data_IF_172065979006
#
_entry.id   IF_172065979006
#
_cell.length_a   1.000
_cell.length_b   1.000
_cell.length_c   1.000
_cell.angle_alpha   90.00
_cell.angle_beta   90.00
_cell.angle_gamma   90.00
#
_symmetry.space_group_name_H-M   'P 1'
#
loop_
_entity.id
_entity.type
_entity.pdbx_description
1 polymer ?
#
# COMPACT_ATOMS: atom_id res chain seq x y z
N UNK A 1 1.63 0.71 -3.74
CA UNK A 1 1.22 2.00 -3.46
C UNK A 1 1.79 2.70 -2.68
N UNK A 2 2.17 3.92 -3.37
CA UNK A 2 2.52 5.18 -2.19
C UNK A 2 1.43 5.92 -2.14
N UNK A 3 1.14 6.38 -1.14
CA UNK A 3 0.20 7.11 -0.47
C UNK A 3 0.23 8.80 -1.21
N UNK A 4 -0.49 9.67 -1.93
CA UNK A 4 -0.45 10.88 -3.36
C UNK A 4 0.37 12.10 -2.21
N UNK A 5 0.45 11.77 -0.83
CA UNK A 5 1.26 13.06 0.11
C UNK A 5 2.79 12.67 0.58
N UNK A 6 3.37 11.75 0.00
CA UNK A 6 4.34 11.37 0.47
C UNK A 6 5.26 11.50 -0.38
N UNK A 7 6.19 11.85 -0.54
CA UNK A 7 6.91 12.40 1.14
C UNK A 7 6.48 13.15 2.01
N UNK A 8 6.16 12.90 3.09
CA UNK A 8 5.31 14.52 3.82
C UNK A 8 6.53 14.34 5.52
N UNK A 9 6.72 15.10 6.13
CA UNK A 9 6.82 15.43 7.47
C UNK A 9 5.68 14.57 8.56
N UNK A 10 6.25 13.92 9.48
CA UNK A 10 5.78 12.98 10.51
C UNK A 10 4.57 13.74 11.49
N UNK A 11 4.70 14.90 11.08
CA UNK A 11 4.11 16.27 12.03
C UNK A 11 2.28 15.89 11.36
N UNK A 12 3.08 16.22 9.61
CA UNK A 12 1.51 16.33 8.77
C UNK A 12 0.67 14.81 8.91
N UNK A 13 1.63 14.07 8.78
CA UNK A 13 1.44 12.38 8.87
C UNK A 13 0.22 12.16 10.51
N UNK A 14 0.67 13.36 11.48
CA UNK A 14 -0.05 12.48 12.49
C UNK A 14 -1.06 13.68 12.90
N UNK A 15 -1.38 14.44 12.06
CA UNK A 15 -2.41 15.80 12.11
C UNK A 15 -3.48 15.21 12.21
N UNK A 16 -4.06 14.00 11.95
CA UNK A 16 -5.28 13.62 11.12
C UNK A 16 -4.86 12.29 10.84
N UNK A 17 -6.68 11.54 10.35
CA UNK A 17 -6.40 9.99 9.98
C UNK A 17 -6.08 10.03 8.44
N UNK A 18 -5.12 9.12 8.11
CA UNK A 18 -4.67 8.97 6.70
C UNK A 18 -5.00 7.62 6.26
N UNK A 19 -5.74 8.11 4.65
CA UNK A 19 -6.82 7.09 4.10
C UNK A 19 -5.88 6.64 2.91
N UNK A 20 -5.73 5.65 2.54
CA UNK A 20 -5.82 4.79 0.81
C UNK A 20 -7.14 4.74 0.11
N UNK A 21 -8.00 5.48 0.21
CA UNK A 21 -9.27 5.61 -0.57
C UNK A 21 -8.90 5.61 -2.09
N UNK A 22 -7.77 6.25 -2.63
CA UNK A 22 -7.39 6.37 -4.11
C UNK A 22 -6.82 4.78 -4.41
N UNK A 23 -6.76 4.02 -3.33
CA UNK A 23 -5.90 2.95 -4.02
C UNK A 23 -6.90 1.88 -5.06
N UNK A 24 -6.46 1.49 -6.08
CA UNK A 24 -7.39 0.25 -6.56
C UNK A 24 -6.39 -1.06 -7.32
N UNK A 25 -7.67 -2.11 -7.46
CA UNK A 25 -6.97 -3.04 -7.78
C UNK A 25 -7.73 -3.73 -9.18
N UNK A 26 -6.60 -4.37 -9.30
CA UNK A 26 -7.04 -5.04 -11.04
C UNK A 26 -6.91 -6.21 -11.27
N UNK A 27 -7.45 -7.08 -12.21
CA UNK A 27 -6.95 -8.11 -12.75
C UNK A 27 -6.37 -8.32 -13.80
N UNK A 28 -6.27 -6.88 -14.57
CA UNK A 28 -5.51 -6.63 -15.84
C UNK A 28 -4.32 -7.00 -15.53
N UNK A 29 -3.22 -7.99 -15.95
CA UNK A 29 -1.99 -8.34 -16.06
C UNK A 29 -1.20 -6.88 -16.62
N UNK A 30 -1.62 -6.09 -17.30
CA UNK A 30 -1.25 -5.43 -18.23
C UNK A 30 -1.22 -4.11 -17.84
N UNK A 31 -1.79 -3.72 -16.78
CA UNK A 31 -2.20 -2.81 -16.30
C UNK A 31 -1.12 -1.68 -15.69
N UNK A 32 -1.22 -0.41 -16.96
CA UNK A 32 0.06 0.77 -17.04
C UNK A 32 -0.62 1.80 -16.16
N UNK A 33 -1.93 2.14 -15.46
CA UNK A 33 -1.98 2.88 -14.91
C UNK A 33 -1.53 2.78 -12.78
N UNK A 34 -0.76 1.84 -13.01
CA UNK A 34 -0.05 1.52 -11.45
C UNK A 34 -0.94 0.55 -10.50
N UNK A 35 -1.87 0.46 -10.69
CA UNK A 35 -2.95 -0.60 -10.08
C UNK A 35 -1.87 -1.62 -9.58
N UNK A 36 -2.38 -2.25 -8.40
CA UNK A 36 -2.44 -3.19 -7.56
C UNK A 36 -3.30 -4.50 -8.27
N UNK A 37 -2.14 -4.95 -8.92
CA UNK A 37 -2.91 -6.12 -9.92
C UNK A 37 -2.77 -7.57 -8.84
N UNK A 38 -3.40 -8.24 -8.98
CA UNK A 38 -4.05 -9.45 -8.24
C UNK A 38 -4.94 -10.63 -9.13
N UNK A 39 -4.53 -11.61 -8.45
CA UNK A 39 -4.73 -13.24 -9.17
C UNK A 39 -6.60 -13.18 -8.51
N UNK A 40 -7.67 -13.19 -9.49
CA UNK A 40 -9.01 -13.27 -8.80
C UNK A 40 -8.41 -14.93 -8.01
N UNK A 41 -9.73 -15.44 -7.20
CA UNK A 41 -9.64 -16.71 -5.70
C UNK A 41 -9.06 -16.79 -5.49
N UNK A 42 -7.63 -15.68 -5.22
CA UNK A 42 -6.15 -16.12 -4.69
C UNK A 42 -6.69 -14.92 -3.04
N UNK A 43 -5.95 -15.64 -2.16
CA UNK A 43 -5.93 -14.87 -0.63
C UNK A 43 -4.91 -13.70 -0.67
N UNK A 44 -5.14 -12.89 -0.04
CA UNK A 44 -3.83 -11.56 -0.01
C UNK A 44 -4.40 -11.05 1.44
N UNK A 45 -3.09 -10.78 2.10
CA UNK A 45 -2.93 -9.80 3.36
C UNK A 45 -2.34 -8.13 2.80
N UNK A 46 -3.24 -7.19 3.06
CA UNK A 46 -2.60 -5.77 2.82
C UNK A 46 -1.14 -5.43 4.15
N UNK A 47 -0.67 -4.86 4.25
CA UNK A 47 0.94 -4.55 4.57
C UNK A 47 0.52 -3.11 4.51
N UNK A 48 0.81 -2.40 5.48
CA UNK A 48 1.15 -1.10 5.72
C UNK A 48 2.32 -0.60 5.80
N UNK A 49 3.71 0.18 5.24
CA UNK A 49 4.95 0.09 5.72
C UNK A 49 4.95 1.99 5.95
N UNK A 50 5.51 2.06 6.96
CA UNK A 50 6.25 3.26 7.04
C UNK A 50 7.82 3.16 6.89
N UNK A 51 8.77 4.26 6.29
CA UNK A 51 9.29 4.61 5.42
C UNK A 51 9.95 5.51 5.76
N UNK A 52 11.47 5.87 6.68
CA UNK A 52 12.11 7.23 6.77
C UNK A 52 12.88 7.00 5.95
N UNK A 53 12.63 8.59 4.84
CA UNK A 53 13.47 8.85 3.73
C UNK A 53 14.56 10.17 4.17
N UNK A 54 15.77 9.71 4.35
CA UNK A 54 16.75 10.95 4.40
C UNK A 54 16.70 12.38 3.42
N UNK A 55 16.50 12.78 3.60
CA UNK A 55 15.93 14.45 2.32
C UNK A 55 17.64 14.55 1.89
N UNK A 56 18.83 14.06 2.47
CA UNK A 56 20.01 14.43 1.74
C UNK A 56 20.97 13.65 0.91
N UNK A 57 20.32 12.24 0.39
CA UNK A 57 20.99 11.47 -0.14
C UNK A 57 19.87 10.58 -0.80
N UNK A 58 20.81 9.88 -2.06
CA UNK A 58 19.96 8.49 -3.06
C UNK A 58 18.94 7.74 -1.89
N UNK A 59 17.98 8.35 -1.69
CA UNK A 59 17.34 7.86 -0.63
C UNK A 59 16.70 6.18 -0.41
N UNK A 60 16.23 5.67 -1.97
CA UNK A 60 15.95 4.65 -2.24
C UNK A 60 16.71 3.22 -1.69
N UNK A 61 18.27 3.58 -1.60
CA UNK A 61 19.07 2.90 -1.17
C UNK A 61 19.11 2.28 0.34
N UNK A 62 18.80 3.23 0.92
CA UNK A 62 18.83 2.85 2.19
C UNK A 62 17.04 2.55 3.03
N UNK A 63 16.12 2.36 2.00
CA UNK A 63 14.59 2.32 2.13
C UNK A 63 14.26 0.64 2.93
N UNK A 64 15.68 -0.23 2.50
CA UNK A 64 15.41 -1.50 2.95
C UNK A 64 15.95 -1.68 4.50
N UNK A 65 16.71 -1.01 5.16
CA UNK A 65 17.01 -0.60 6.84
C UNK A 65 16.00 0.68 6.90
N UNK A 66 15.19 1.47 6.41
CA UNK A 66 14.86 1.91 7.59
C UNK A 66 13.10 2.41 7.42
N UNK A 67 12.82 1.04 7.51
CA UNK A 67 10.91 1.16 7.41
C UNK A 67 10.58 0.26 8.65
N UNK A 68 9.52 0.61 8.57
CA UNK A 68 8.68 -0.62 9.91
C UNK A 68 7.09 -0.67 9.03
N UNK A 69 7.09 -2.22 9.29
CA UNK A 69 5.68 -2.74 8.47
C UNK A 69 4.58 -3.10 9.02
N UNK A 70 3.55 -2.66 9.12
CA UNK A 70 2.26 -3.02 10.31
C UNK A 70 1.23 -3.97 9.64
N UNK A 71 0.99 -4.94 9.73
CA UNK A 71 0.45 -6.39 9.55
C UNK A 71 -0.98 -6.84 10.47
N UNK A 72 -2.30 -6.19 9.72
CA UNK A 72 -3.56 -6.66 10.60
C UNK A 72 -3.96 -7.89 9.76
N UNK A 73 -4.47 -8.62 10.96
CA UNK A 73 -4.67 -9.97 10.39
C UNK A 73 -5.96 -9.84 9.48
N UNK A 74 -6.93 -9.38 10.45
CA UNK A 74 -7.95 -8.73 10.26
C UNK A 74 -8.51 -7.86 8.58
N UNK A 75 -7.30 -7.39 8.19
CA UNK A 75 -7.62 -6.75 6.87
C UNK A 75 -7.27 -7.78 5.48
N UNK A 76 -7.43 -9.22 6.07
CA UNK A 76 -7.26 -9.95 5.05
C UNK A 76 -8.29 -10.11 4.19
N UNK A 77 -8.38 -10.88 2.88
CA UNK A 77 -9.55 -10.68 1.89
C UNK A 77 -9.11 -11.73 0.87
N UNK A 78 -9.96 -12.43 0.15
CA UNK A 78 -10.44 -13.07 -1.31
C UNK A 78 -10.04 -12.16 -2.43
N UNK A 79 -9.47 -11.79 -3.19
CA UNK A 79 -9.74 -11.23 -4.45
C UNK A 79 -10.81 -12.00 -5.59
N UNK A 80 -11.60 -11.14 -5.78
CA UNK A 80 -12.94 -11.79 -6.73
C UNK A 80 -13.37 -11.14 -7.70
N UNK A 81 -13.44 -11.37 -9.00
CA UNK A 81 -14.47 -11.09 -10.12
C UNK A 81 -16.21 -10.39 -9.30
N UNK A 82 -16.66 -11.94 -8.66
CA UNK A 82 -18.21 -11.37 -8.63
C UNK A 82 -18.37 -11.59 -6.81
N UNK A 83 -19.16 -11.41 -6.07
CA UNK A 83 -19.02 -11.84 -4.64
C UNK A 83 -19.82 -12.94 -4.98
N UNK A 84 -19.57 -13.66 -3.66
CA UNK A 84 -19.75 -15.24 -3.83
C UNK A 84 -20.38 -15.57 -2.61
N UNK A 85 -20.56 -15.07 -1.44
CA UNK A 85 -21.09 -14.87 -0.06
C UNK A 85 -22.40 -14.55 -0.28
N UNK A 86 -23.71 -15.24 -0.21
CA UNK A 86 -24.93 -14.46 -0.13
C UNK A 86 -25.65 -14.24 1.03
#
# INVERSE_FOLDING_TARGET
YMHPDSPAKGAQWMKQIVSFDKLKLTNNLLDDNGHIILNSMHRYQPRFHVVYVDPRKDSEKYAEENFKTFVFEETRFTAVTAYQNH
#
